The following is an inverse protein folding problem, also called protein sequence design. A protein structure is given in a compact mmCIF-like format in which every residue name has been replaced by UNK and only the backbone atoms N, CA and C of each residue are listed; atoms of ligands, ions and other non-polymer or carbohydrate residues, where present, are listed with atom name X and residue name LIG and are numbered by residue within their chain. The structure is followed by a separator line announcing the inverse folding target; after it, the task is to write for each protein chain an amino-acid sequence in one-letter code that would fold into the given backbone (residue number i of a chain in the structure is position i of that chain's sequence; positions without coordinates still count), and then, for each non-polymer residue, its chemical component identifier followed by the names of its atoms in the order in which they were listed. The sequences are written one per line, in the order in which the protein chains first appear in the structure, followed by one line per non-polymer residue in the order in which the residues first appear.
data_IF_898212223914
#
_entry.id   IF_898212223914
#
_cell.length_a   1.000
_cell.length_b   1.000
_cell.length_c   1.000
_cell.angle_alpha   90.00
_cell.angle_beta   90.00
_cell.angle_gamma   90.00
#
_symmetry.space_group_name_H-M   'P 1'
#
loop_
_entity.id
_entity.type
_entity.pdbx_description
1 polymer ?
#
# COMPACT_ATOMS: atom_id res chain seq x y z
N UNK A 1 32.79 20.83 4.86
CA UNK A 1 31.17 20.79 4.15
C UNK A 1 31.24 19.47 4.34
N UNK A 2 30.63 18.78 5.48
CA UNK A 2 30.12 17.54 5.26
C UNK A 2 29.16 17.14 4.28
N UNK A 3 29.01 16.15 3.61
CA UNK A 3 28.25 16.01 2.25
C UNK A 3 27.23 14.95 3.66
N UNK A 4 26.04 15.49 2.74
CA UNK A 4 24.76 15.00 3.41
C UNK A 4 25.07 13.84 3.21
N UNK A 5 25.08 12.37 3.97
CA UNK A 5 25.05 11.08 3.82
C UNK A 5 23.90 10.75 2.93
N UNK A 6 22.58 11.22 2.97
CA UNK A 6 21.44 10.84 2.33
C UNK A 6 21.53 11.26 0.98
N UNK A 7 22.28 12.21 0.36
CA UNK A 7 22.42 12.60 -0.85
C UNK A 7 23.40 11.62 -1.68
N UNK A 8 24.58 11.27 -0.93
CA UNK A 8 25.60 10.11 -1.64
C UNK A 8 25.48 9.07 -1.83
N UNK A 9 23.67 8.44 -2.21
CA UNK A 9 23.11 7.21 -2.05
C UNK A 9 23.02 7.08 -3.62
N UNK A 10 23.30 6.31 -5.03
CA UNK A 10 23.00 6.37 -6.01
C UNK A 10 21.49 6.26 -6.19
N UNK A 11 20.80 6.74 -7.06
CA UNK A 11 19.33 6.15 -7.32
C UNK A 11 19.08 4.75 -7.68
N UNK A 12 20.58 4.60 -8.42
CA UNK A 12 20.06 2.85 -8.65
C UNK A 12 20.42 2.01 -7.29
N UNK A 13 20.92 2.73 -6.26
CA UNK A 13 21.08 2.32 -5.18
C UNK A 13 19.55 1.74 -4.05
N UNK A 14 18.60 2.38 -4.74
CA UNK A 14 17.10 3.08 -3.85
C UNK A 14 16.55 2.18 -4.45
N UNK A 15 16.45 0.91 -3.13
CA UNK A 15 15.17 -0.16 -3.68
C UNK A 15 13.57 0.74 -3.27
N UNK A 16 12.68 1.17 -4.27
CA UNK A 16 11.79 1.39 -4.41
C UNK A 16 10.81 0.72 -3.28
N UNK A 17 10.07 1.41 -2.38
CA UNK A 17 9.60 0.59 -1.42
C UNK A 17 8.03 -0.26 -1.73
N UNK A 18 8.14 -1.38 -1.96
CA UNK A 18 6.89 -1.83 -2.47
C UNK A 18 5.90 -1.93 -1.93
N UNK A 19 5.86 -2.33 -0.36
CA UNK A 19 4.81 -2.15 0.67
C UNK A 19 3.98 -0.65 0.35
N UNK A 20 5.09 0.19 0.90
CA UNK A 20 4.65 1.86 0.88
C UNK A 20 3.62 2.11 0.31
N UNK A 21 4.18 1.87 -1.63
CA UNK A 21 3.84 2.00 -2.79
C UNK A 21 2.55 1.61 -3.15
N UNK A 22 2.50 0.12 -2.75
CA UNK A 22 1.26 -0.83 -3.12
C UNK A 22 0.13 0.23 -2.03
N UNK A 23 0.36 -0.32 -0.89
CA UNK A 23 -0.46 0.45 0.54
C UNK A 23 -0.92 1.95 0.09
N UNK A 24 -0.24 3.28 -0.35
CA UNK A 24 -0.93 4.28 -0.79
C UNK A 24 -1.59 4.13 -1.93
N UNK A 25 -1.71 3.56 -2.93
CA UNK A 25 -2.26 3.35 -4.23
C UNK A 25 -4.14 2.64 -4.19
N UNK A 26 -3.06 1.41 -3.75
CA UNK A 26 -4.77 0.91 -3.03
C UNK A 26 -5.25 1.44 -2.34
N UNK A 27 -4.95 1.93 -1.05
CA UNK A 27 -6.24 3.07 -0.19
C UNK A 27 -6.88 4.26 -1.33
N UNK A 28 -6.14 5.23 -2.94
CA UNK A 28 -6.78 5.86 -3.10
C UNK A 28 -8.07 5.09 -4.18
N UNK A 29 -7.31 3.87 -4.17
CA UNK A 29 -8.51 3.21 -5.20
C UNK A 29 -9.51 3.17 -4.64
N UNK A 30 -9.59 2.82 -3.16
CA UNK A 30 -10.42 2.45 -2.48
C UNK A 30 -11.54 3.32 -1.97
N UNK A 31 -10.88 4.83 -1.75
CA UNK A 31 -11.02 6.24 -1.45
C UNK A 31 -12.11 6.60 -2.39
N UNK A 32 -11.72 6.52 -3.73
CA UNK A 32 -12.11 6.92 -5.06
C UNK A 32 -13.75 5.94 -5.55
N UNK A 33 -13.50 4.58 -5.14
CA UNK A 33 -14.44 3.79 -5.19
C UNK A 33 -15.65 4.25 -4.19
N UNK A 34 -15.22 5.03 -2.75
CA UNK A 34 -15.70 5.05 -1.72
C UNK A 34 -16.78 6.48 -2.17
N UNK A 35 -16.22 7.25 -2.80
CA UNK A 35 -16.41 8.31 -3.39
C UNK A 35 -17.57 8.29 -4.58
N UNK A 36 -17.02 6.96 -5.10
CA UNK A 36 -17.84 7.35 -6.46
C UNK A 36 -19.30 6.74 -6.32
N UNK A 37 -19.24 5.64 -5.13
CA UNK A 37 -20.67 4.93 -4.93
C UNK A 37 -21.04 5.51 -3.79
N UNK A 38 -21.57 7.17 -3.47
CA UNK A 38 -22.18 7.64 -2.56
C UNK A 38 -23.77 6.97 -2.41
N UNK A 39 -24.46 6.67 -3.37
CA UNK A 39 -25.62 5.97 -2.96
C UNK A 39 -25.63 4.39 -2.63
N UNK A 40 -24.51 3.95 -2.23
CA UNK A 40 -24.20 2.36 -1.88
C UNK A 40 -23.50 2.50 -0.56
N UNK A 41 -22.89 3.37 0.12
CA UNK A 41 -22.97 3.40 1.19
C UNK A 41 -22.97 2.16 2.15
N UNK A 42 -23.98 1.95 2.21
CA UNK A 42 -24.52 0.88 3.49
C UNK A 42 -23.50 -0.56 3.00
N UNK A 43 -23.81 -0.67 1.50
CA UNK A 43 -23.03 -2.13 0.70
C UNK A 43 -21.50 -1.80 0.58
N UNK A 44 -20.78 -0.52 0.43
CA UNK A 44 -19.42 -0.24 0.82
C UNK A 44 -19.25 -0.77 2.34
N UNK A 45 -19.67 -0.45 3.62
CA UNK A 45 -19.57 -0.54 4.39
C UNK A 45 -19.68 -2.16 5.29
N UNK A 46 -20.73 -2.80 4.54
CA UNK A 46 -20.57 -4.45 4.87
C UNK A 46 -19.45 -5.27 4.17
N UNK A 47 -18.85 -4.68 2.67
CA UNK A 47 -17.70 -5.06 1.92
C UNK A 47 -16.72 -4.69 3.18
N UNK A 48 -16.56 -3.34 3.90
CA UNK A 48 -15.68 -3.37 3.95
C UNK A 48 -14.98 -4.12 5.78
N UNK A 49 -16.37 -4.46 6.53
CA UNK A 49 -16.60 -5.36 7.94
C UNK A 49 -16.91 -6.41 7.34
N UNK A 50 -16.88 -7.00 6.01
CA UNK A 50 -16.96 -8.58 5.97
C UNK A 50 -15.43 -9.00 5.70
N UNK A 51 -14.19 -7.67 5.07
CA UNK A 51 -12.61 -7.83 4.92
C UNK A 51 -12.14 -7.56 5.98
N UNK A 52 -13.03 -7.68 6.95
CA UNK A 52 -12.16 -7.09 8.33
C UNK A 52 -11.01 -6.17 8.15
N UNK A 53 -11.68 -5.08 7.61
CA UNK A 53 -10.99 -4.19 6.87
C UNK A 53 -11.62 -2.59 7.72
N UNK A 54 -10.64 -2.08 8.82
CA UNK A 54 -10.74 -1.27 9.79
C UNK A 54 -10.15 0.16 9.32
N UNK A 55 -10.75 1.11 9.06
CA UNK A 55 -9.52 2.37 8.94
C UNK A 55 -9.37 2.84 10.51
N UNK A 56 -8.13 3.06 10.30
CA UNK A 56 -7.44 3.66 11.72
C UNK A 56 -8.34 5.14 11.75
N UNK A 57 -9.03 4.81 13.20
CA UNK A 57 -9.61 6.47 13.57
C UNK A 57 -8.25 7.55 13.35
N UNK A 58 -7.16 7.70 13.61
CA UNK A 58 -6.04 8.54 13.67
C UNK A 58 -5.84 9.58 12.27
N UNK A 59 -5.21 7.98 11.39
CA UNK A 59 -5.04 7.82 10.29
C UNK A 59 -6.02 8.18 9.04
N UNK A 60 -7.01 8.03 9.52
CA UNK A 60 -8.25 7.59 8.51
C UNK A 60 -7.84 6.81 7.01
N UNK A 61 -6.52 5.99 7.48
CA UNK A 61 -6.45 5.08 6.70
C UNK A 61 -6.48 3.31 6.36
N UNK A 62 -6.76 2.25 5.61
CA UNK A 62 -6.59 1.70 6.17
C UNK A 62 -5.24 0.42 6.40
N UNK A 63 -4.80 -0.77 6.89
CA UNK A 63 -3.93 -0.75 6.94
C UNK A 63 -3.62 -2.19 6.02
N UNK A 64 -2.00 -1.99 6.01
CA UNK A 64 -1.37 -2.91 4.51
C UNK A 64 -2.03 -4.39 4.99
N UNK A 65 -2.81 -4.84 5.88
CA UNK A 65 -3.35 -6.30 5.57
C UNK A 65 -4.86 -5.87 5.54
N UNK A 66 -5.47 -4.70 5.42
CA UNK A 66 -7.18 -4.71 5.16
C UNK A 66 -6.55 -4.19 3.57
N UNK A 67 -5.63 -3.79 3.14
CA UNK A 67 -5.95 -3.15 1.91
C UNK A 67 -5.54 -4.40 0.84
N UNK A 68 -4.93 -5.43 1.21
CA UNK A 68 -4.47 -6.47 0.83
C UNK A 68 -6.36 -7.25 0.64
N UNK A 69 -6.78 -7.64 1.82
CA UNK A 69 -8.21 -8.84 1.55
C UNK A 69 -8.79 -7.62 0.53
N UNK A 70 -8.66 -6.21 0.48
CA UNK A 70 -9.75 -5.69 -0.15
C UNK A 70 -9.36 -5.81 -1.84
N UNK A 71 -8.31 -6.03 -2.22
CA UNK A 71 -7.71 -5.65 -3.32
C UNK A 71 -7.54 -7.16 -4.11
N UNK A 72 -7.36 -8.08 -3.06
CA UNK A 72 -6.63 -9.67 -3.45
C UNK A 72 -7.86 -10.40 -3.19
N UNK A 73 -8.40 -9.93 -2.16
CA UNK A 73 -9.78 -10.85 -1.60
C UNK A 73 -11.42 -11.11 -2.22
N UNK A 74 -12.00 -11.69 -1.85
CA UNK A 74 -13.62 -11.63 -2.13
C UNK A 74 -14.41 -10.23 -1.98
N UNK A 75 -13.47 -9.10 -1.65
CA UNK A 75 -14.03 -8.08 -1.05
C UNK A 75 -14.32 -7.06 -2.33
N UNK A 76 -12.88 -7.56 -3.48
CA UNK A 76 -12.85 -6.66 -4.52
C UNK A 76 -13.87 -7.09 -5.53
N UNK A 77 -14.48 -8.87 -5.49
CA UNK A 77 -15.58 -8.66 -6.48
C UNK A 77 -16.67 -8.63 -6.14
N UNK A 78 -16.81 -8.32 -4.65
CA UNK A 78 -18.20 -7.54 -4.18
C UNK A 78 -18.00 -6.10 -4.20
N UNK A 79 -16.71 -5.57 -4.44
CA UNK A 79 -16.89 -3.96 -4.75
C UNK A 79 -17.66 -3.57 -6.46
N UNK A 80 -16.85 -4.62 -7.36
CA UNK A 80 -17.35 -4.73 -8.80
C UNK A 80 -18.84 -4.81 -9.00
N UNK A 81 -19.45 -6.06 -8.13
CA UNK A 81 -21.28 -6.10 -7.88
C UNK A 81 -21.92 -4.78 -7.68
N UNK A 82 -21.47 -3.58 -6.75
CA UNK A 82 -22.06 -2.43 -6.15
C UNK A 82 -21.87 -1.04 -7.47
N UNK A 83 -20.88 -1.17 -7.90
CA UNK A 83 -20.69 -0.24 -9.28
C UNK A 83 -21.68 -0.10 -10.10
N UNK A 84 -22.23 0.77 -10.33
CA UNK A 84 -22.92 1.27 -11.78
C UNK A 84 -22.34 0.84 -13.03
N UNK A 85 -23.19 0.12 -14.24
CA UNK A 85 -22.55 -0.08 -15.32
C UNK A 85 -22.22 0.66 -16.31
N UNK A 86 -21.30 1.70 -15.67
CA UNK A 86 -20.66 3.04 -16.25
C UNK A 86 -19.18 2.48 -16.96
N UNK A 87 -19.00 3.40 -17.92
CA UNK A 87 -17.41 3.72 -18.32
C UNK A 87 -16.52 3.68 -17.23
N UNK A 88 -16.38 4.73 -16.12
CA UNK A 88 -16.53 4.89 -14.73
C UNK A 88 -15.83 3.84 -14.05
N UNK A 89 -16.81 3.26 -13.67
CA UNK A 89 -16.96 1.78 -13.37
C UNK A 89 -16.17 1.15 -13.84
N UNK A 90 -16.07 0.58 -15.08
CA UNK A 90 -15.30 -0.43 -15.55
C UNK A 90 -13.74 -0.38 -15.60
N UNK A 91 -13.60 1.21 -15.71
CA UNK A 91 -12.31 1.69 -15.28
C UNK A 91 -11.92 1.38 -13.86
N UNK A 92 -12.64 1.67 -12.99
CA UNK A 92 -12.62 1.51 -11.48
C UNK A 92 -12.06 -0.37 -10.88
N UNK A 93 -13.23 -1.13 -11.86
CA UNK A 93 -12.77 -2.35 -11.76
C UNK A 93 -11.37 -3.05 -12.18
N UNK A 94 -10.93 -2.57 -13.69
CA UNK A 94 -9.87 -2.47 -14.09
C UNK A 94 -8.48 -2.52 -13.21
N UNK A 95 -8.89 -0.80 -12.25
CA UNK A 95 -7.61 -0.78 -11.37
C UNK A 95 -7.84 -1.34 -10.53
N UNK A 96 -8.85 -1.96 -9.92
CA UNK A 96 -8.52 -3.44 -8.92
C UNK A 96 -8.03 -4.19 -9.21
N UNK A 97 -8.25 -5.05 -10.74
CA UNK A 97 -7.57 -6.06 -10.77
C UNK A 97 -6.28 -5.87 -11.37
N UNK A 98 -5.64 -4.66 -11.79
CA UNK A 98 -4.56 -4.09 -11.94
C UNK A 98 -3.44 -4.09 -11.08
N UNK A 99 -4.05 -3.67 -10.13
CA UNK A 99 -3.57 -3.56 -8.31
C UNK A 99 -3.30 -5.00 -7.81
N UNK A 100 -4.18 -6.17 -7.95
CA UNK A 100 -4.07 -7.33 -7.60
C UNK A 100 -3.20 -7.94 -8.28
N UNK A 101 -2.90 -8.04 -9.54
CA UNK A 101 -1.83 -8.36 -10.74
C UNK A 101 -0.81 -7.94 -9.69
N UNK A 102 -0.46 -6.61 -9.38
CA UNK A 102 0.71 -5.99 -8.85
C UNK A 102 1.23 -6.40 -7.64
N UNK A 103 -0.10 -6.32 -6.90
CA UNK A 103 0.18 -7.18 -5.88
C UNK A 103 0.96 -8.56 -5.77
N UNK A 104 0.19 -9.47 -6.71
CA UNK A 104 1.07 -11.34 -6.88
C UNK A 104 2.57 -10.80 -7.16
N UNK A 105 2.69 -9.50 -8.05
CA UNK A 105 4.04 -9.75 -8.74
C UNK A 105 4.93 -8.98 -7.89
N UNK A 106 4.52 -7.81 -6.55
CA UNK A 106 5.52 -8.00 -5.84
C UNK A 106 5.53 -8.71 -4.28
N UNK A 107 4.58 -10.12 -4.31
CA UNK A 107 5.00 -11.01 -3.43
C UNK A 107 5.87 -12.01 -3.80
N UNK A 108 6.24 -12.16 -5.07
CA UNK A 108 7.60 -12.76 -5.66
C UNK A 108 8.69 -12.45 -5.12
N UNK A 109 9.71 -13.34 -4.95
CA UNK A 109 10.92 -13.28 -4.02
C UNK A 109 11.77 -13.01 -5.28
N UNK A 110 11.26 -13.63 -7.07
CA UNK A 110 12.74 -12.96 -7.82
C UNK A 110 11.43 -13.34 -8.73
N UNK A 111 11.77 -12.60 -10.25
CA UNK A 111 11.06 -11.90 -11.15
C UNK A 111 11.83 -12.78 -12.23
N UNK A 112 10.89 -13.33 -13.17
CA UNK A 112 11.39 -13.61 -14.19
C UNK A 112 11.03 -12.46 -15.39
N UNK A 113 11.87 -12.55 -16.76
CA UNK A 113 11.65 -11.87 -17.59
C UNK A 113 10.02 -11.41 -17.86
N UNK A 114 9.50 -12.46 -18.33
CA UNK A 114 7.74 -12.40 -18.69
C UNK A 114 6.65 -11.99 -17.01
N UNK A 115 7.38 -11.90 -15.97
CA UNK A 115 6.72 -11.24 -14.79
C UNK A 115 7.31 -9.82 -14.77
N UNK A 116 8.79 -9.38 -15.18
CA UNK A 116 8.78 -7.79 -15.22
C UNK A 116 8.27 -7.24 -16.37
N UNK A 117 7.86 -8.00 -17.61
CA UNK A 117 6.99 -7.43 -18.56
C UNK A 117 5.83 -7.26 -18.17
N UNK A 118 4.87 -8.09 -17.33
CA UNK A 118 3.93 -8.13 -16.63
C UNK A 118 3.89 -6.71 -15.62
N UNK A 119 4.95 -6.39 -15.27
CA UNK A 119 4.99 -5.37 -13.94
C UNK A 119 4.87 -4.17 -14.85
N UNK A 120 5.50 -4.01 -16.10
CA UNK A 120 5.61 -2.90 -16.52
C UNK A 120 4.58 -2.34 -17.64
N UNK A 121 3.75 -3.64 -17.73
CA UNK A 121 2.50 -3.48 -18.95
C UNK A 121 1.76 -3.12 -17.31
N UNK A 122 1.19 -3.57 -16.11
CA UNK A 122 0.51 -3.97 -15.00
C UNK A 122 0.64 -1.89 -14.65
N UNK A 123 1.49 -1.27 -14.28
CA UNK A 123 2.33 -0.11 -13.89
C UNK A 123 1.59 1.09 -14.74
N UNK A 124 1.82 0.56 -16.05
CA UNK A 124 1.49 1.41 -17.56
C UNK A 124 0.15 1.50 -17.44
N UNK A 125 -0.81 0.43 -17.39
CA UNK A 125 -2.40 0.23 -17.83
C UNK A 125 -2.79 1.08 -16.42
N UNK A 126 -2.44 0.67 -15.29
CA UNK A 126 -2.91 1.76 -13.61
C UNK A 126 -2.84 3.25 -13.90
N UNK A 127 -1.71 3.64 -15.06
CA UNK A 127 -1.14 4.88 -14.90
C UNK A 127 -2.30 5.41 -16.30
N UNK A 128 -2.76 4.73 -17.21
CA UNK A 128 -3.35 5.01 -18.54
C UNK A 128 -5.47 5.27 -18.00
N UNK A 129 -5.64 4.09 -17.24
CA UNK A 129 -6.77 3.94 -16.22
C UNK A 129 -6.89 5.63 -15.50
N UNK A 130 -6.21 5.74 -14.40
CA UNK A 130 -6.21 6.83 -13.67
C UNK A 130 -6.13 8.00 -14.88
N UNK A 131 -5.53 8.76 -15.46
CA UNK A 131 -5.77 9.29 -16.78
C UNK A 131 -7.19 9.03 -17.58
N UNK A 132 -7.43 8.23 -18.03
CA UNK A 132 -8.72 7.73 -18.32
C UNK A 132 -9.79 8.46 -17.60
N UNK A 133 -9.84 8.09 -16.34
CA UNK A 133 -10.41 8.08 -15.33
C UNK A 133 -10.79 9.66 -14.98
N UNK A 134 -9.95 10.37 -14.98
CA UNK A 134 -9.61 11.66 -14.53
C UNK A 134 -10.40 12.70 -15.92
N UNK A 135 -9.69 12.30 -17.23
CA UNK A 135 -10.64 12.74 -17.94
C UNK A 135 -12.03 12.66 -18.21
N UNK A 136 -12.49 11.66 -17.70
CA UNK A 136 -13.97 11.54 -18.12
C UNK A 136 -14.27 12.51 -16.56
N UNK A 137 -13.75 12.90 -15.56
CA UNK A 137 -14.24 13.26 -14.31
C UNK A 137 -13.92 14.77 -14.77
N UNK A 138 -13.49 15.15 -15.52
CA UNK A 138 -12.81 16.46 -16.31
C UNK A 138 -14.11 17.08 -17.76
N UNK A 139 -14.26 16.37 -18.26
CA UNK A 139 -15.62 16.24 -19.45
C UNK A 139 -16.46 16.02 -18.87
N UNK A 140 -17.09 15.50 -17.91
CA UNK A 140 -18.02 15.65 -17.68
C UNK A 140 -18.50 16.61 -16.22
N UNK A 141 -18.56 17.97 -17.14
CA UNK A 141 -18.61 19.38 -16.19
C UNK A 141 -20.09 18.88 -15.20
N UNK A 142 -19.44 18.55 -14.06
CA UNK A 142 -20.32 17.46 -13.13
C UNK A 142 -20.46 18.74 -12.17
N UNK A 143 -22.16 19.11 -12.43
CA UNK A 143 -23.30 20.11 -11.95
C UNK A 143 -23.37 19.60 -10.46
N UNK A 144 -22.17 20.35 -9.84
CA UNK A 144 -22.19 20.64 -8.01
C UNK A 144 -21.52 20.27 -7.44
N UNK A 145 -21.37 18.55 -7.43
CA UNK A 145 -20.88 17.02 -6.20
C UNK A 145 -19.41 16.94 -5.96
N UNK A 146 -18.55 17.02 -7.28
CA UNK A 146 -17.15 16.52 -6.99
C UNK A 146 -16.02 17.09 -8.57
N UNK A 147 -15.85 18.48 -7.95
CA UNK A 147 -15.12 18.56 -9.20
C UNK A 147 -13.53 17.59 -9.32
N UNK A 148 -13.58 17.70 -10.66
CA UNK A 148 -11.79 16.56 -10.58
C UNK A 148 -11.36 16.87 -9.79
N UNK A 149 -10.79 18.38 -9.28
CA UNK A 149 -9.61 18.27 -8.73
C UNK A 149 -9.87 17.82 -7.13
N UNK A 150 -10.92 17.17 -6.86
CA UNK A 150 -11.09 16.92 -5.16
C UNK A 150 -11.23 15.44 -5.31
N UNK A 151 -11.07 14.65 -6.12
CA UNK A 151 -10.67 13.36 -5.80
C UNK A 151 -9.23 13.05 -5.80
N UNK A 152 -8.50 12.16 -4.50
CA UNK A 152 -7.25 11.83 -4.41
C UNK A 152 -6.81 11.13 -5.07
N UNK A 153 -7.51 10.49 -6.45
CA UNK A 153 -7.04 9.31 -6.78
C UNK A 153 -6.11 9.93 -7.94
N UNK A 154 -6.77 11.43 -8.35
CA UNK A 154 -6.08 12.04 -9.56
C UNK A 154 -4.84 12.93 -9.26
N UNK A 155 -4.31 13.30 -7.98
CA UNK A 155 -3.05 13.96 -7.56
C UNK A 155 -1.89 13.38 -7.87
N UNK A 156 -1.04 13.50 -8.72
CA UNK A 156 -0.05 12.83 -8.66
C UNK A 156 0.76 12.97 -7.90
N UNK A 157 1.20 11.77 -6.85
CA UNK A 157 1.80 11.32 -6.03
C UNK A 157 3.22 11.14 -6.19
N UNK A 158 4.45 11.11 -5.03
CA UNK A 158 5.74 10.60 -5.04
C UNK A 158 5.37 8.87 -5.53
N UNK A 159 4.23 8.95 -4.71
CA UNK A 159 3.67 7.29 -4.62
C UNK A 159 3.75 6.57 -6.05
N UNK A 160 2.89 7.08 -6.63
CA UNK A 160 2.49 6.57 -8.12
C UNK A 160 3.68 6.70 -9.25
N UNK A 161 4.36 8.15 -9.02
CA UNK A 161 5.83 8.38 -9.97
C UNK A 161 6.45 7.27 -9.75
N UNK A 162 7.14 6.92 -8.39
CA UNK A 162 8.07 5.66 -7.77
C UNK A 162 7.40 4.57 -8.50
N UNK A 163 6.26 3.95 -8.67
CA UNK A 163 5.90 3.03 -8.82
C UNK A 163 5.92 3.01 -10.50
N UNK A 164 5.25 3.87 -11.03
CA UNK A 164 5.35 3.62 -12.59
C UNK A 164 6.51 4.05 -13.71
N UNK A 165 7.52 4.43 -12.94
CA UNK A 165 9.00 5.19 -13.42
C UNK A 165 10.16 4.45 -13.03
N UNK A 166 10.33 4.19 -11.79
CA UNK A 166 11.48 3.95 -10.76
C UNK A 166 11.11 2.51 -10.07
N UNK A 167 9.82 1.07 -9.88
CA UNK A 167 9.87 0.26 -9.84
C UNK A 167 10.08 -0.46 -10.78
N UNK A 168 9.95 -0.63 -11.95
CA UNK A 168 9.95 -1.16 -13.26
C UNK A 168 11.32 -1.03 -13.68
N UNK A 169 11.86 0.13 -13.61
CA UNK A 169 13.48 0.02 -14.05
C UNK A 169 14.25 -1.07 -12.99
N UNK A 170 13.58 -0.94 -11.54
CA UNK A 170 14.74 -1.62 -10.62
C UNK A 170 14.13 -3.00 -10.87
N UNK A 171 12.86 -3.63 -11.05
CA UNK A 171 13.18 -4.83 -11.30
C UNK A 171 13.66 -5.51 -12.66
N UNK A 172 13.86 -4.55 -13.68
CA UNK A 172 13.96 -5.10 -14.67
C UNK A 172 15.75 -5.17 -14.44
N UNK A 173 16.09 -4.17 -13.59
CA UNK A 173 17.76 -4.33 -13.25
C UNK A 173 18.22 -5.59 -12.28
N UNK A 174 17.69 -5.38 -11.45
CA UNK A 174 17.82 -6.59 -10.48
C UNK A 174 16.81 -8.00 -10.59
N UNK A 175 16.22 -8.04 -11.19
CA UNK A 175 15.19 -9.16 -11.49
C UNK A 175 14.09 -9.35 -10.24
N UNK A 176 14.32 -8.47 -9.38
CA UNK A 176 13.13 -8.50 -7.84
C UNK A 176 13.24 -7.46 -7.62
N UNK A 177 12.09 -6.84 -6.92
CA UNK A 177 11.45 -5.37 -6.38
C UNK A 177 10.99 -5.49 -4.74
N UNK A 178 10.51 -6.59 -4.19
CA UNK A 178 9.94 -6.92 -2.72
C UNK A 178 10.57 -7.60 -2.29
N UNK A 179 11.65 -8.67 -2.33
CA UNK A 179 12.30 -9.31 -1.80
C UNK A 179 12.89 -8.46 -0.49
N UNK A 180 13.75 -7.35 -0.84
CA UNK A 180 14.21 -7.03 0.67
C UNK A 180 12.85 -5.80 0.72
N UNK A 181 11.94 -6.16 1.03
CA UNK A 181 10.41 -5.49 1.74
C UNK A 181 10.63 -4.36 3.26
N UNK A 182 10.28 -3.27 3.25
CA UNK A 182 9.92 -2.45 4.62
C UNK A 182 9.01 -3.03 5.57
N UNK A 183 8.59 -3.86 5.30
CA UNK A 183 7.45 -4.80 6.34
C UNK A 183 7.86 -5.43 7.14
N UNK A 184 9.21 -6.32 7.11
CA UNK A 184 10.01 -6.03 8.52
C UNK A 184 10.10 -5.38 9.13
N UNK A 185 10.56 -3.89 8.66
CA UNK A 185 10.62 -2.80 9.57
C UNK A 185 9.39 -2.56 10.52
N UNK A 186 8.58 -2.45 10.02
CA UNK A 186 6.70 -2.20 10.35
C UNK A 186 6.60 -2.89 11.00
N UNK A 187 6.67 -4.71 11.30
CA UNK A 187 6.61 -5.58 12.72
C UNK A 187 7.52 -4.96 13.10
N UNK A 188 8.90 -4.74 13.03
CA UNK A 188 9.33 -4.13 14.44
C UNK A 188 8.99 -3.14 15.08
N UNK A 189 8.87 -2.05 14.36
CA UNK A 189 8.00 -0.82 14.97
C UNK A 189 6.62 -1.05 15.58
N UNK A 190 5.95 -1.95 15.14
CA UNK A 190 4.75 -2.57 16.26
C UNK A 190 5.04 -2.90 17.62
N UNK A 191 5.99 -4.05 17.49
CA UNK A 191 6.45 -4.88 18.89
C UNK A 191 7.75 -3.62 19.38
N UNK A 192 8.13 -2.46 18.94
CA UNK A 192 8.32 -1.44 19.90
C UNK A 192 7.20 -0.77 20.69
N UNK A 193 6.54 -0.48 19.83
CA UNK A 193 5.13 0.24 20.35
C UNK A 193 4.92 -0.34 21.69
N UNK A 194 4.47 -1.86 21.56
CA UNK A 194 3.92 -2.65 22.23
C UNK A 194 4.47 -2.39 23.54
N UNK A 195 6.07 -2.79 23.44
CA UNK A 195 7.40 -3.06 24.69
C UNK A 195 6.95 -1.22 24.99
N UNK A 196 6.72 -0.60 24.52
CA UNK A 196 6.99 0.74 25.08
C UNK A 196 5.89 1.12 26.10
N UNK A 197 4.56 0.77 25.90
CA UNK A 197 3.82 1.07 26.95
C UNK A 197 4.02 0.03 28.04
N UNK A 198 4.57 -0.93 27.79
CA UNK A 198 4.83 -1.75 29.09
C UNK A 198 6.14 -1.34 29.86
N UNK A 199 6.74 -0.56 29.06
CA UNK A 199 8.12 0.30 30.48
C UNK A 199 7.93 1.67 30.29
N UNK A 200 6.33 2.22 29.81
CA UNK A 200 6.45 3.47 30.56
C UNK A 200 6.42 4.19 31.27
N UNK A 201 5.96 3.09 32.54
CA UNK A 201 6.29 3.64 33.67
C UNK A 201 7.50 3.47 34.26
N UNK A 202 8.55 2.91 33.37
CA UNK A 202 10.18 3.22 34.03
C UNK A 202 10.54 4.90 34.83
N UNK A 203 10.00 5.87 34.31
CA UNK A 203 10.15 7.25 34.81
C UNK A 203 11.72 7.95 34.14
N UNK A 204 12.12 7.08 33.71
CA UNK A 204 13.70 6.93 32.70
C UNK A 204 13.68 6.80 31.18
N UNK A 205 14.17 7.84 30.63
CA UNK A 205 14.00 7.58 29.19
C UNK A 205 15.09 6.58 28.52
N UNK A 206 16.08 6.27 29.38
CA UNK A 206 17.46 5.91 28.91
C UNK A 206 17.34 4.32 29.42
N UNK A 207 16.66 4.51 30.46
CA UNK A 207 16.42 3.30 31.14
C UNK A 207 15.41 2.64 30.15
N UNK A 208 14.32 3.18 30.08
CA UNK A 208 13.14 2.74 29.08
C UNK A 208 13.67 1.92 27.77
N UNK A 209 14.73 2.86 26.68
CA UNK A 209 15.41 2.64 25.82
C UNK A 209 16.32 1.45 25.99
N UNK A 210 16.97 0.86 27.33
CA UNK A 210 17.61 -0.09 27.50
C UNK A 210 16.71 -1.36 27.53
N UNK A 211 15.89 -1.29 28.36
CA UNK A 211 15.24 -2.65 27.87
C UNK A 211 13.97 -2.91 27.35
N UNK A 212 14.20 -1.93 26.13
CA UNK A 212 13.47 -2.24 25.04
C UNK A 212 14.19 -2.76 23.79
N UNK A 213 15.99 -2.35 24.11
CA UNK A 213 16.75 -2.88 23.28
C UNK A 213 17.35 -4.56 23.86
N UNK A 214 17.23 -4.19 25.38
CA UNK A 214 17.25 -6.18 25.67
C UNK A 214 16.18 -6.99 25.05
N UNK A 215 15.06 -6.67 25.57
CA UNK A 215 14.07 -7.47 25.11
C UNK A 215 13.56 -8.00 23.33
N UNK A 216 13.89 -6.85 22.49
CA UNK A 216 14.77 -7.14 21.26
C UNK A 216 15.76 -8.18 21.32
N UNK A 217 16.34 -7.84 21.64
CA UNK A 217 17.28 -8.82 21.53
C UNK A 217 16.78 -10.42 21.97
N UNK A 218 16.63 -10.49 22.87
CA UNK A 218 16.22 -11.61 23.52
C UNK A 218 15.13 -12.18 22.82
N UNK A 219 14.20 -11.45 21.86
CA UNK A 219 13.24 -12.18 21.19
C UNK A 219 13.76 -12.18 20.10
N UNK A 220 15.02 -11.73 19.50
CA UNK A 220 15.61 -12.13 18.62
C UNK A 220 16.24 -13.29 18.27
N UNK A 221 17.22 -13.56 19.46
CA UNK A 221 17.95 -14.70 19.89
C UNK A 221 16.65 -15.65 20.02
N UNK A 222 15.60 -15.67 20.59
CA UNK A 222 14.59 -17.01 20.69
C UNK A 222 13.88 -17.15 19.25
N UNK A 223 13.78 -16.39 18.47
CA UNK A 223 13.10 -16.30 17.02
C UNK A 223 13.97 -17.10 16.15
N UNK A 224 15.50 -16.77 16.17
CA UNK A 224 16.54 -17.34 15.45
C UNK A 224 16.80 -19.10 15.86
N UNK A 225 16.34 -19.55 16.83
CA UNK A 225 16.49 -20.77 17.88
C UNK A 225 14.89 -21.48 17.36
N UNK A 226 14.00 -20.69 16.00
CA UNK A 226 12.97 -20.94 16.28
C UNK A 226 12.17 -21.45 17.40
N UNK A 227 11.97 -20.82 18.47
CA UNK A 227 11.67 -21.07 19.78
C UNK A 227 10.12 -20.20 19.86
N UNK A 228 10.20 -19.17 19.21
CA UNK A 228 8.94 -18.53 18.83
C UNK A 228 7.91 -19.18 17.98
N UNK A 229 7.32 -19.77 18.89
CA UNK A 229 6.11 -20.74 18.61
C UNK A 229 4.76 -19.59 18.85
N UNK A 230 4.80 -18.58 17.42
CA UNK A 230 3.61 -17.70 17.35
C UNK A 230 3.35 -16.64 19.19
N UNK A 231 3.65 -15.73 19.20
CA UNK A 231 3.43 -14.79 19.87
C UNK A 231 3.89 -13.77 19.59
N UNK A 232 2.22 -12.76 19.44
CA UNK A 232 1.76 -12.12 18.79
C UNK A 232 0.94 -12.40 17.36
#
# INVERSE_FOLDING_TARGET
MFATPLLSIPSSQIIPPSFHLIQGISQRIIDAINDYCQHSKRSIQNILKNAHAKIDPRKQNFTGAALHRLITGQAREEFKKILPPTQSSAILCRMLETMADIYKLADASFLDQNEVEQLKKATTNLYNDIQALRDRFENLNFRGRLAAGQLKIFKPTPKLHMLCAHATEFAEQNGWWSWISEQGMEHLHSLYNYLAVQYCNTGDKDRTAEKLAQHQTLLNGLNDRGAMKKII
#
